data_IF_637752985929
#
_entry.id   IF_637752985929
#
_cell.length_a   1.000
_cell.length_b   1.000
_cell.length_c   1.000
_cell.angle_alpha   90.00
_cell.angle_beta   90.00
_cell.angle_gamma   90.00
#
_symmetry.space_group_name_H-M   'P 1'
#
loop_
_entity.id
_entity.type
_entity.pdbx_description
1 polymer ?
#
# COMPACT_ATOMS: atom_id res chain seq x y z
N UNK A 1 33.10 -84.07 24.81
CA UNK A 1 34.04 -83.59 23.92
C UNK A 1 32.72 -82.55 22.89
N UNK A 2 33.45 -81.37 23.06
CA UNK A 2 31.93 -80.26 22.58
C UNK A 2 32.92 -79.75 21.71
N UNK A 3 33.54 -79.58 20.41
CA UNK A 3 33.78 -78.11 19.57
C UNK A 3 33.24 -77.12 19.40
N UNK A 4 33.98 -76.00 19.90
CA UNK A 4 33.45 -74.88 19.98
C UNK A 4 33.60 -73.98 18.69
N UNK A 5 32.55 -73.62 17.80
CA UNK A 5 32.56 -73.41 16.42
C UNK A 5 32.94 -71.64 16.73
N UNK A 6 34.18 -71.15 16.46
CA UNK A 6 34.57 -69.38 15.99
C UNK A 6 34.16 -68.95 15.01
N UNK A 7 33.23 -68.09 14.87
CA UNK A 7 32.17 -67.42 13.56
C UNK A 7 33.54 -66.26 13.34
N UNK A 8 34.26 -65.98 12.22
CA UNK A 8 34.69 -64.81 11.96
C UNK A 8 34.08 -63.68 11.83
N UNK A 9 34.15 -62.34 12.09
CA UNK A 9 33.04 -61.53 11.41
C UNK A 9 33.63 -61.12 10.18
N UNK A 10 32.29 -61.11 9.36
CA UNK A 10 32.69 -60.66 8.04
C UNK A 10 32.68 -59.18 7.70
N UNK A 11 33.61 -58.47 6.92
CA UNK A 11 33.54 -57.23 6.94
C UNK A 11 32.64 -57.10 6.37
N UNK A 12 31.62 -56.23 6.62
CA UNK A 12 30.54 -55.83 5.85
C UNK A 12 31.05 -54.27 5.56
N UNK A 13 30.88 -54.20 4.14
CA UNK A 13 30.63 -53.12 3.30
C UNK A 13 30.34 -51.41 4.11
N UNK A 14 30.62 -50.47 4.24
CA UNK A 14 30.71 -49.16 4.38
C UNK A 14 29.53 -48.59 3.45
N UNK A 15 28.46 -48.01 3.85
CA UNK A 15 27.30 -47.85 3.59
C UNK A 15 27.69 -46.51 2.52
N UNK A 16 27.05 -46.69 1.33
CA UNK A 16 27.12 -46.35 -0.41
C UNK A 16 26.98 -44.53 0.12
N UNK A 17 28.47 -44.23 -0.10
CA UNK A 17 28.41 -42.74 -0.13
C UNK A 17 27.55 -41.90 -0.31
N UNK A 18 26.50 -41.25 0.16
CA UNK A 18 24.82 -41.15 -0.44
C UNK A 18 25.27 -40.13 -1.25
N UNK A 19 24.65 -40.69 -2.78
CA UNK A 19 24.63 -39.29 -3.76
C UNK A 19 24.09 -38.40 -3.52
N UNK A 20 24.28 -37.00 -4.11
CA UNK A 20 23.55 -35.99 -4.28
C UNK A 20 22.50 -35.74 -4.03
N UNK A 21 21.22 -36.45 -3.62
CA UNK A 21 19.84 -36.64 -3.70
C UNK A 21 19.35 -34.97 -4.03
N UNK A 22 18.96 -34.58 -5.72
CA UNK A 22 19.16 -33.81 -6.24
C UNK A 22 17.67 -33.05 -5.32
N UNK A 23 17.52 -30.89 -5.26
CA UNK A 23 16.49 -30.80 -4.42
C UNK A 23 15.14 -30.79 -5.65
N UNK A 24 14.09 -31.00 -5.28
CA UNK A 24 13.16 -31.00 -5.94
C UNK A 24 12.93 -29.57 -6.82
N UNK A 25 12.92 -29.71 -8.21
CA UNK A 25 13.02 -28.81 -9.07
C UNK A 25 11.53 -27.75 -8.78
N UNK A 26 10.30 -28.60 -8.33
CA UNK A 26 9.12 -27.66 -8.28
C UNK A 26 8.98 -26.91 -6.78
N UNK A 27 9.75 -27.11 -6.11
CA UNK A 27 9.72 -26.34 -4.48
C UNK A 27 10.84 -25.21 -5.19
N UNK A 28 11.72 -25.55 -5.70
CA UNK A 28 12.34 -24.46 -6.40
C UNK A 28 11.66 -23.94 -7.03
N UNK A 29 10.68 -23.53 -7.84
CA UNK A 29 9.95 -23.09 -8.50
C UNK A 29 8.98 -22.34 -7.47
N UNK A 30 8.60 -22.70 -6.68
CA UNK A 30 7.59 -22.63 -5.37
C UNK A 30 8.37 -21.00 -4.72
N UNK A 31 9.40 -22.04 -4.38
CA UNK A 31 9.97 -20.64 -3.65
C UNK A 31 10.55 -19.90 -4.24
N UNK A 32 10.60 -19.31 -6.03
CA UNK A 32 10.84 -18.14 -6.40
C UNK A 32 9.61 -17.27 -6.29
N UNK A 33 7.99 -18.12 -6.89
CA UNK A 33 7.23 -17.38 -6.78
C UNK A 33 6.24 -17.02 -5.48
N UNK A 34 6.49 -17.55 -4.42
CA UNK A 34 6.30 -17.10 -2.91
C UNK A 34 7.31 -16.12 -2.27
N UNK A 35 8.81 -15.74 -2.98
CA UNK A 35 9.60 -14.82 -3.06
C UNK A 35 9.32 -13.62 -3.37
N UNK A 36 8.12 -13.80 -4.10
CA UNK A 36 7.81 -12.30 -5.49
C UNK A 36 6.89 -11.70 -4.26
N UNK A 37 7.35 -10.26 -4.06
CA UNK A 37 6.54 -9.22 -3.09
C UNK A 37 6.09 -8.17 -3.81
N UNK A 38 4.54 -7.52 -3.85
CA UNK A 38 4.38 -6.04 -3.82
C UNK A 38 5.02 -4.51 -4.18
N UNK A 39 6.39 -5.24 -4.37
CA UNK A 39 7.15 -4.15 -3.58
C UNK A 39 7.73 -3.59 -5.08
N UNK A 40 7.48 -2.67 -5.82
CA UNK A 40 8.08 -2.36 -6.87
C UNK A 40 10.07 -2.07 -6.74
N UNK A 41 10.13 -1.43 -5.74
CA UNK A 41 11.65 -1.30 -5.38
C UNK A 41 12.42 -2.21 -5.45
N UNK A 42 11.71 -3.82 -5.41
CA UNK A 42 12.49 -5.36 -4.54
C UNK A 42 12.32 -6.31 -6.30
N UNK A 43 10.51 -6.06 -6.66
CA UNK A 43 10.47 -6.64 -7.77
C UNK A 43 10.13 -5.44 -8.93
N UNK A 44 10.41 -5.54 -9.86
CA UNK A 44 10.67 -4.46 -10.74
C UNK A 44 9.14 -4.88 -11.65
N UNK A 45 8.69 -6.31 -11.52
CA UNK A 45 7.18 -6.50 -12.37
C UNK A 45 6.08 -6.18 -11.93
N UNK A 46 6.47 -5.05 -10.80
CA UNK A 46 5.09 -4.89 -9.82
C UNK A 46 5.61 -3.10 -10.36
N UNK A 47 6.26 -2.87 -11.26
CA UNK A 47 5.66 -1.54 -11.48
C UNK A 47 4.59 -1.17 -12.38
N UNK A 48 3.82 0.01 -12.27
CA UNK A 48 2.65 -0.06 -12.78
C UNK A 48 3.00 1.67 -13.47
N UNK A 49 2.62 1.29 -14.69
CA UNK A 49 2.83 2.80 -15.95
C UNK A 49 1.51 3.00 -15.93
N UNK A 50 1.47 4.35 -16.35
CA UNK A 50 0.09 5.00 -16.79
C UNK A 50 -0.05 4.05 -18.49
N UNK A 51 -1.45 3.76 -18.67
CA UNK A 51 -1.28 3.32 -20.42
C UNK A 51 -0.55 4.92 -20.71
N UNK A 52 0.26 4.78 -21.70
CA UNK A 52 0.09 5.77 -22.69
C UNK A 52 -0.87 6.44 -22.85
N UNK A 53 -1.22 7.77 -22.86
CA UNK A 53 -2.34 8.45 -23.45
C UNK A 53 -2.24 8.25 -24.88
N UNK A 54 -2.68 8.02 -26.08
CA UNK A 54 -2.46 8.18 -27.15
C UNK A 54 -2.82 9.89 -27.40
N UNK A 55 -1.58 10.31 -27.25
CA UNK A 55 -2.28 11.71 -27.70
C UNK A 55 -2.91 11.46 -28.87
N UNK A 56 -4.79 11.93 -29.14
CA UNK A 56 -4.72 11.73 -29.95
C UNK A 56 -4.75 13.30 -30.87
N UNK A 57 -3.70 12.80 -31.90
CA UNK A 57 -3.00 13.87 -32.93
C UNK A 57 -4.59 14.27 -33.18
N UNK A 58 -4.61 15.51 -32.95
CA UNK A 58 -5.98 16.19 -33.27
C UNK A 58 -6.01 15.98 -34.54
N UNK A 59 -7.35 14.65 -34.69
CA UNK A 59 -8.35 14.41 -36.61
C UNK A 59 -8.79 15.88 -36.26
N UNK A 60 -8.32 16.75 -37.14
CA UNK A 60 -8.99 18.27 -37.41
C UNK A 60 -9.72 17.96 -39.27
N UNK A 61 -10.50 16.72 -39.00
CA UNK A 61 -11.46 16.32 -39.70
C UNK A 61 -12.81 16.00 -38.68
N UNK A 62 -13.90 16.97 -38.80
CA UNK A 62 -14.99 17.02 -37.71
C UNK A 62 -15.26 15.65 -38.43
N UNK A 63 -16.61 15.44 -37.35
CA UNK A 63 -17.68 14.69 -37.34
C UNK A 63 -17.87 12.98 -36.59
N UNK A 64 -16.45 12.59 -36.75
CA UNK A 64 -16.66 11.41 -35.79
C UNK A 64 -16.24 11.34 -34.34
N UNK A 65 -16.86 11.84 -33.61
CA UNK A 65 -16.93 11.52 -31.91
C UNK A 65 -17.30 10.00 -31.94
N UNK A 66 -16.07 9.53 -31.54
CA UNK A 66 -15.86 8.05 -30.96
C UNK A 66 -16.92 7.77 -30.11
N UNK A 67 -17.96 7.19 -30.71
CA UNK A 67 -19.49 6.57 -29.58
C UNK A 67 -18.77 6.30 -28.00
N UNK A 68 -18.56 6.98 -27.03
CA UNK A 68 -18.33 6.88 -25.63
C UNK A 68 -19.55 5.65 -25.28
N UNK A 69 -18.90 4.61 -24.34
CA UNK A 69 -19.60 3.52 -23.68
C UNK A 69 -20.97 4.57 -22.86
N UNK A 70 -22.46 4.26 -23.25
CA UNK A 70 -23.19 4.61 -22.17
C UNK A 70 -22.73 4.14 -20.81
N UNK A 71 -23.96 4.94 -19.86
CA UNK A 71 -23.86 5.07 -18.42
C UNK A 71 -24.66 3.56 -18.24
N UNK A 72 -25.33 3.21 -19.00
CA UNK A 72 -26.32 1.60 -19.11
C UNK A 72 -25.41 0.59 -19.55
N UNK A 73 -24.53 0.54 -20.13
CA UNK A 73 -23.67 -0.53 -20.78
C UNK A 73 -22.94 -0.62 -19.41
N UNK A 74 -22.39 0.43 -18.98
CA UNK A 74 -21.26 0.28 -18.37
C UNK A 74 -21.52 -0.43 -17.06
N UNK A 75 -23.44 0.02 -16.75
CA UNK A 75 -23.81 -0.37 -14.72
C UNK A 75 -23.86 -1.91 -15.45
N UNK A 76 -24.27 -2.41 -16.64
CA UNK A 76 -24.82 -3.64 -16.87
C UNK A 76 -23.60 -4.66 -16.84
N UNK A 77 -22.46 -3.78 -17.29
CA UNK A 77 -21.16 -4.72 -17.65
C UNK A 77 -20.99 -4.74 -15.75
N UNK A 78 -20.30 -3.83 -15.41
CA UNK A 78 -20.73 -3.78 -13.52
C UNK A 78 -21.35 -4.94 -13.35
N UNK A 79 -22.58 -5.15 -13.49
CA UNK A 79 -23.33 -6.12 -12.73
C UNK A 79 -22.83 -7.40 -13.28
N UNK A 80 -22.60 -7.62 -14.88
CA UNK A 80 -22.20 -9.32 -15.37
C UNK A 80 -20.67 -9.38 -14.61
N UNK A 81 -19.31 -8.81 -14.10
CA UNK A 81 -18.50 -8.44 -13.81
C UNK A 81 -18.74 -9.40 -12.50
N UNK A 82 -20.03 -9.38 -11.37
CA UNK A 82 -20.40 -9.67 -10.62
C UNK A 82 -20.70 -11.22 -10.24
N UNK A 83 -21.93 -10.98 -11.40
CA UNK A 83 -22.93 -12.30 -11.71
C UNK A 83 -21.93 -13.26 -12.71
N UNK A 84 -21.03 -12.99 -13.80
CA UNK A 84 -21.22 -13.80 -14.65
C UNK A 84 -19.77 -13.40 -15.20
N UNK A 85 -18.38 -13.17 -14.54
CA UNK A 85 -17.27 -13.03 -14.74
C UNK A 85 -16.41 -13.25 -16.36
N UNK A 86 -16.97 -14.89 -16.24
CA UNK A 86 -16.25 -15.10 -17.44
C UNK A 86 -16.97 -14.53 -18.80
N UNK A 87 -18.07 -14.12 -18.73
CA UNK A 87 -18.79 -13.93 -20.28
C UNK A 87 -18.50 -12.27 -20.17
N UNK A 88 -18.61 -11.34 -19.24
CA UNK A 88 -18.47 -10.30 -18.96
C UNK A 88 -16.89 -10.20 -19.45
N UNK A 89 -15.81 -10.84 -19.18
CA UNK A 89 -14.56 -10.66 -19.69
C UNK A 89 -14.23 -10.88 -20.96
N UNK A 90 -14.98 -11.33 -22.00
CA UNK A 90 -15.13 -11.73 -22.77
C UNK A 90 -15.61 -10.10 -23.93
N UNK A 91 -16.55 -9.81 -23.32
CA UNK A 91 -17.36 -8.84 -23.83
C UNK A 91 -16.67 -7.31 -23.29
N UNK A 92 -16.07 -7.35 -21.96
CA UNK A 92 -15.16 -6.36 -21.73
C UNK A 92 -13.79 -6.15 -22.81
N UNK A 93 -13.33 -7.20 -23.29
CA UNK A 93 -11.86 -7.44 -24.02
C UNK A 93 -12.34 -7.07 -25.49
N UNK A 94 -13.38 -7.31 -26.01
CA UNK A 94 -13.99 -7.06 -27.10
C UNK A 94 -14.53 -5.35 -27.14
N UNK A 95 -14.47 -4.87 -26.09
CA UNK A 95 -15.45 -3.59 -26.25
C UNK A 95 -13.38 -2.75 -25.59
N UNK A 96 -12.31 -3.68 -25.17
CA UNK A 96 -11.34 -2.87 -25.08
C UNK A 96 -10.43 -2.43 -26.33
N UNK A 97 -10.42 -3.37 -27.20
CA UNK A 97 -10.18 -3.22 -28.67
C UNK A 97 -10.49 -2.32 -29.16
N UNK A 98 -11.81 -1.66 -28.87
CA UNK A 98 -12.22 0.12 -29.35
C UNK A 98 -11.91 0.45 -28.20
N UNK A 99 -12.09 0.74 -27.31
CA UNK A 99 -11.40 1.80 -26.41
C UNK A 99 -10.21 1.11 -25.84
N UNK A 100 -8.95 1.14 -26.17
CA UNK A 100 -7.64 0.70 -25.42
C UNK A 100 -7.62 1.48 -24.80
N UNK A 101 -7.96 2.59 -24.08
CA UNK A 101 -7.54 3.39 -22.90
C UNK A 101 -8.45 3.94 -21.87
N UNK A 102 -9.68 2.91 -21.83
CA UNK A 102 -11.09 3.46 -21.39
C UNK A 102 -10.18 2.79 -19.69
N UNK A 103 -10.12 3.46 -18.79
CA UNK A 103 -10.09 2.91 -17.14
C UNK A 103 -11.56 2.25 -16.74
N UNK A 104 -12.32 2.32 -16.92
CA UNK A 104 -13.53 1.70 -16.66
C UNK A 104 -13.26 0.01 -16.93
N UNK A 105 -12.93 0.19 -18.46
CA UNK A 105 -13.17 -1.42 -19.09
C UNK A 105 -12.01 -2.20 -18.39
N UNK A 106 -10.71 -1.22 -17.96
CA UNK A 106 -9.50 -1.87 -17.36
C UNK A 106 -9.94 -2.18 -15.93
N UNK A 107 -10.57 -1.67 -15.21
CA UNK A 107 -11.31 -1.87 -14.06
C UNK A 107 -11.77 -3.37 -13.78
N UNK A 108 -12.74 -2.98 -14.82
CA UNK A 108 -14.19 -4.39 -15.57
C UNK A 108 -13.33 -6.08 -15.92
N UNK A 109 -12.17 -5.47 -16.50
CA UNK A 109 -11.23 -6.37 -16.82
C UNK A 109 -10.35 -7.57 -15.59
N UNK A 110 -10.00 -6.28 -15.02
CA UNK A 110 -9.50 -7.00 -13.77
C UNK A 110 -10.12 -7.76 -12.33
N UNK A 111 -11.79 -7.11 -12.40
CA UNK A 111 -13.08 -7.48 -11.67
C UNK A 111 -13.12 -8.76 -11.88
N UNK A 112 -13.32 -9.11 -13.15
CA UNK A 112 -13.71 -10.26 -13.96
C UNK A 112 -12.52 -10.98 -13.82
N UNK A 113 -11.33 -10.93 -13.85
CA UNK A 113 -10.63 -11.73 -14.13
C UNK A 113 -10.14 -12.19 -12.56
N UNK A 114 -10.35 -11.60 -11.21
CA UNK A 114 -10.38 -11.98 -9.89
C UNK A 114 -11.74 -12.43 -9.72
N UNK A 115 -12.64 -12.29 -9.82
CA UNK A 115 -13.81 -13.42 -10.08
C UNK A 115 -13.72 -14.83 -10.34
N UNK A 116 -13.04 -14.70 -11.59
CA UNK A 116 -13.20 -15.95 -12.23
C UNK A 116 -11.91 -16.62 -11.21
N UNK A 117 -10.59 -16.16 -11.23
CA UNK A 117 -9.65 -16.70 -10.58
C UNK A 117 -10.22 -17.13 -8.91
N UNK A 118 -11.09 -16.23 -8.39
CA UNK A 118 -11.81 -16.71 -7.09
C UNK A 118 -12.58 -17.94 -6.81
N UNK A 119 -13.20 -18.54 -7.89
CA UNK A 119 -14.29 -19.33 -8.15
C UNK A 119 -13.44 -20.63 -8.97
N UNK A 120 -12.09 -20.24 -9.23
CA UNK A 120 -11.32 -21.87 -9.91
C UNK A 120 -11.10 -22.10 -8.72
N UNK A 121 -11.19 -23.85 -9.84
CA UNK A 121 -10.19 -25.49 -8.38
C UNK A 121 -9.18 -25.07 -8.35
N UNK A 122 -8.39 -25.10 -9.52
CA UNK A 122 -7.60 -25.04 -10.14
C UNK A 122 -6.02 -24.28 -8.97
N UNK A 123 -4.88 -24.53 -8.83
CA UNK A 123 -4.01 -23.95 -7.88
C UNK A 123 -3.16 -23.54 -8.97
N UNK A 124 -3.24 -24.15 -10.46
CA UNK A 124 -2.14 -23.21 -11.03
C UNK A 124 -2.22 -21.97 -11.37
N UNK A 125 -1.48 -20.87 -11.88
CA UNK A 125 -1.60 -19.93 -12.55
C UNK A 125 -2.44 -18.91 -11.56
N UNK A 126 -3.01 -19.01 -10.18
CA UNK A 126 -3.84 -18.32 -9.53
C UNK A 126 -3.09 -17.15 -8.84
N UNK A 127 -1.71 -17.67 -8.39
CA UNK A 127 -1.08 -16.15 -7.79
C UNK A 127 -0.51 -15.08 -9.29
N UNK A 128 -0.23 -15.87 -10.39
CA UNK A 128 0.16 -15.44 -11.40
C UNK A 128 -1.15 -14.10 -11.52
N UNK A 129 -2.19 -14.88 -12.46
CA UNK A 129 -3.44 -14.34 -12.51
C UNK A 129 -4.14 -12.99 -11.75
N UNK A 130 -3.56 -13.43 -10.08
CA UNK A 130 -4.14 -12.00 -9.23
C UNK A 130 -3.45 -10.87 -9.47
N UNK A 131 -2.26 -11.07 -9.77
CA UNK A 131 -1.01 -10.43 -9.54
C UNK A 131 -1.52 -9.19 -11.07
N UNK A 132 -1.73 -10.06 -12.27
CA UNK A 132 -1.98 -9.44 -13.57
C UNK A 132 -3.03 -8.82 -13.16
N UNK A 133 -3.94 -8.85 -12.39
CA UNK A 133 -5.58 -8.24 -12.03
C UNK A 133 -5.07 -7.36 -11.47
N UNK A 134 -4.23 -6.95 -10.44
CA UNK A 134 -3.77 -6.30 -9.39
C UNK A 134 -3.09 -5.09 -10.05
N UNK A 135 -2.09 -5.22 -10.86
CA UNK A 135 -1.59 -4.41 -11.79
C UNK A 135 -2.65 -3.53 -12.68
N UNK A 136 -3.78 -4.46 -13.50
CA UNK A 136 -4.22 -3.76 -14.14
C UNK A 136 -5.32 -3.03 -13.34
N UNK A 137 -5.74 -3.43 -12.24
CA UNK A 137 -6.74 -2.67 -11.48
C UNK A 137 -5.90 -1.09 -11.35
N UNK A 138 -4.72 -1.36 -10.80
CA UNK A 138 -3.46 0.09 -10.55
C UNK A 138 -3.44 0.53 -12.11
N UNK A 139 -3.15 0.47 -12.89
CA UNK A 139 -2.96 0.63 -14.20
C UNK A 139 -4.43 0.91 -14.43
N UNK A 140 -5.69 1.07 -13.74
CA UNK A 140 -7.03 2.23 -14.26
C UNK A 140 -7.42 2.83 -13.18
N UNK A 141 -6.45 3.19 -12.35
CA UNK A 141 -6.51 4.08 -11.08
C UNK A 141 -5.71 5.10 -12.05
N UNK A 142 -4.07 4.82 -12.70
CA UNK A 142 -3.36 5.88 -13.31
C UNK A 142 -3.95 5.95 -14.40
N UNK A 143 -4.91 5.79 -15.21
CA UNK A 143 -4.90 6.42 -16.29
C UNK A 143 -6.56 6.85 -16.20
N UNK A 144 -6.61 8.27 -14.91
CA UNK A 144 -7.36 8.89 -14.63
C UNK A 144 -8.71 7.98 -14.24
N UNK A 145 -8.75 7.07 -13.52
CA UNK A 145 -9.63 5.77 -13.22
C UNK A 145 -10.07 6.01 -11.98
N UNK A 146 -9.79 7.21 -11.27
CA UNK A 146 -9.65 7.45 -10.07
C UNK A 146 -11.87 7.13 -9.57
N UNK A 147 -11.96 6.12 -8.89
CA UNK A 147 -13.74 6.96 -8.29
C UNK A 147 -13.22 6.10 -7.25
N UNK A 148 -14.52 5.99 -6.18
CA UNK A 148 -14.96 5.03 -5.45
C UNK A 148 -15.07 3.73 -5.49
N UNK A 149 -16.00 3.44 -6.41
CA UNK A 149 -16.23 2.04 -6.87
C UNK A 149 -14.43 1.44 -7.68
N UNK A 150 -14.00 2.54 -8.52
CA UNK A 150 -13.00 2.04 -9.15
C UNK A 150 -11.70 1.60 -7.67
N UNK A 151 -11.45 2.05 -6.60
CA UNK A 151 -11.00 2.01 -5.74
C UNK A 151 -11.02 1.21 -4.69
N UNK A 152 -11.85 0.96 -4.39
CA UNK A 152 -12.75 -0.33 -3.47
C UNK A 152 -12.26 -1.59 -4.00
N UNK A 153 -12.74 -1.58 -5.43
CA UNK A 153 -12.28 -2.79 -6.75
C UNK A 153 -11.46 -3.45 -6.31
N UNK A 154 -10.08 -1.90 -6.40
CA UNK A 154 -8.36 -2.31 -6.60
C UNK A 154 -7.87 -2.88 -4.92
N UNK A 155 -8.71 -1.91 -4.23
CA UNK A 155 -8.16 -2.50 -2.88
C UNK A 155 -8.79 -4.15 -2.52
N UNK A 156 -10.04 -4.61 -2.89
CA UNK A 156 -10.26 -6.04 -2.35
C UNK A 156 -9.77 -7.20 -3.70
N UNK A 157 -8.97 -6.45 -5.05
CA UNK A 157 -8.23 -7.27 -5.42
C UNK A 157 -6.88 -7.48 -4.85
N UNK A 158 -6.31 -6.15 -4.44
CA UNK A 158 -5.16 -6.31 -4.21
C UNK A 158 -4.66 -7.14 -2.85
N UNK A 159 -5.94 -6.96 -1.74
CA UNK A 159 -6.05 -7.47 -0.64
C UNK A 159 -6.05 -9.66 -0.42
N UNK A 160 -7.07 -9.65 -1.77
CA UNK A 160 -7.11 -11.18 -1.86
C UNK A 160 -5.91 -11.45 -2.75
N UNK A 161 -4.82 -10.69 -3.66
CA UNK A 161 -3.51 -11.21 -4.03
C UNK A 161 -2.99 -11.43 -2.60
N UNK A 162 -2.76 -10.17 -1.74
CA UNK A 162 -2.11 -10.47 -0.79
C UNK A 162 -2.32 -11.88 0.33
N UNK A 163 -3.41 -12.31 0.22
CA UNK A 163 -4.09 -12.90 0.99
C UNK A 163 -3.56 -14.59 0.87
N UNK A 164 -3.31 -14.79 -0.95
CA UNK A 164 -3.39 -15.90 -1.47
C UNK A 164 -1.66 -16.33 -1.52
N UNK A 165 -1.18 -14.95 -1.90
CA UNK A 165 0.51 -15.37 -1.36
C UNK A 165 0.71 -15.52 0.22
N UNK A 166 0.49 -14.90 0.70
CA UNK A 166 0.34 -15.35 2.30
C UNK A 166 0.78 -17.19 2.49
N UNK A 167 -0.68 -17.76 2.11
CA UNK A 167 -0.86 -19.21 2.31
C UNK A 167 0.22 -20.02 1.09
N UNK A 168 0.20 -19.53 0.02
CA UNK A 168 1.45 -20.33 -0.89
C UNK A 168 2.78 -19.49 0.13
N UNK A 169 3.16 -18.65 0.35
CA UNK A 169 4.37 -18.11 1.47
C UNK A 169 4.51 -19.57 2.39
N UNK A 170 3.56 -19.84 3.10
CA UNK A 170 3.56 -20.56 4.60
C UNK A 170 3.27 -22.48 4.20
N UNK A 171 2.86 -22.25 3.00
CA UNK A 171 2.81 -23.52 2.18
C UNK A 171 3.90 -23.90 1.85
N UNK A 172 4.98 -23.07 1.49
CA UNK A 172 6.43 -23.23 0.71
C UNK A 172 7.47 -23.09 2.21
N UNK A 173 6.95 -22.14 3.03
CA UNK A 173 7.65 -22.26 4.40
C UNK A 173 8.20 -23.44 5.08
N UNK A 174 6.89 -24.40 5.04
CA UNK A 174 6.54 -25.38 5.80
C UNK A 174 7.26 -26.81 4.92
N UNK A 175 7.31 -26.59 3.40
CA UNK A 175 7.96 -27.60 2.88
C UNK A 175 9.59 -27.28 2.77
N UNK A 176 10.03 -26.12 3.03
CA UNK A 176 11.41 -25.79 3.13
C UNK A 176 11.89 -26.48 4.65
N UNK A 177 11.07 -26.53 5.39
CA UNK A 177 11.71 -27.07 6.68
C UNK A 177 12.20 -28.70 6.71
N UNK A 178 11.98 -29.57 5.96
CA UNK A 178 12.33 -30.74 5.33
C UNK A 178 13.74 -30.84 4.45
N UNK A 179 14.33 -29.10 3.91
CA UNK A 179 15.12 -28.82 3.29
C UNK A 179 16.21 -28.24 3.54
N UNK A 180 17.61 -28.53 4.46
CA UNK A 180 18.53 -27.97 4.87
C UNK A 180 19.35 -27.19 4.32
N UNK A 181 19.42 -27.66 2.94
CA UNK A 181 20.27 -26.91 2.18
C UNK A 181 19.53 -25.02 1.14
N UNK A 182 18.33 -25.16 1.58
CA UNK A 182 17.40 -23.83 1.24
C UNK A 182 17.10 -23.10 2.58
N UNK A 183 18.27 -23.08 3.39
CA UNK A 183 17.98 -22.54 4.85
C UNK A 183 18.06 -20.84 4.73
N UNK A 184 19.03 -20.72 3.74
CA UNK A 184 18.68 -19.14 3.12
C UNK A 184 17.77 -18.39 2.82
N UNK A 185 16.82 -19.53 1.77
CA UNK A 185 15.50 -18.99 0.87
C UNK A 185 14.59 -18.98 1.99
N UNK A 186 14.40 -20.08 3.42
CA UNK A 186 13.59 -20.11 4.77
C UNK A 186 13.99 -19.01 5.72
N UNK A 187 14.67 -18.13 5.42
CA UNK A 187 14.99 -17.50 6.41
C UNK A 187 14.49 -16.15 5.65
N UNK A 188 15.04 -15.58 4.29
CA UNK A 188 14.32 -14.47 3.37
C UNK A 188 12.57 -15.04 3.75
N UNK A 189 11.90 -16.16 3.25
CA UNK A 189 10.66 -16.29 3.27
C UNK A 189 9.95 -15.72 4.25
N UNK A 190 10.73 -16.28 5.73
CA UNK A 190 10.10 -16.02 6.96
C UNK A 190 9.79 -14.09 7.46
N UNK A 191 10.88 -13.28 6.47
CA UNK A 191 10.92 -11.97 6.40
C UNK A 191 9.39 -11.88 5.72
N UNK A 192 9.63 -12.20 4.38
CA UNK A 192 8.77 -11.72 3.21
C UNK A 192 7.45 -12.17 3.82
N UNK A 193 7.10 -13.25 4.60
CA UNK A 193 5.75 -13.62 5.64
C UNK A 193 5.54 -12.62 6.57
N UNK A 194 6.63 -11.92 7.28
CA UNK A 194 5.91 -10.64 8.16
C UNK A 194 5.65 -9.10 7.53
N UNK A 195 6.13 -9.34 5.80
CA UNK A 195 6.13 -8.34 4.92
C UNK A 195 4.98 -8.35 4.44
N UNK A 196 4.08 -9.59 3.88
CA UNK A 196 3.01 -9.65 3.87
C UNK A 196 1.49 -9.90 4.62
N UNK A 197 1.88 -9.68 6.38
CA UNK A 197 1.24 -9.18 7.16
C UNK A 197 1.56 -8.42 7.88
N UNK A 198 2.30 -7.49 7.31
CA UNK A 198 2.21 -6.08 7.60
C UNK A 198 1.10 -5.30 6.46
N UNK A 199 1.35 -5.80 5.29
CA UNK A 199 0.74 -5.60 4.10
C UNK A 199 -0.61 -5.61 4.35
N UNK A 200 -1.21 -6.77 4.51
CA UNK A 200 -2.42 -6.62 4.89
C UNK A 200 -3.06 -6.24 6.28
N UNK A 201 -2.38 -5.58 7.18
CA UNK A 201 -2.98 -5.02 8.44
C UNK A 201 -3.35 -3.44 7.71
N UNK A 202 -2.81 -3.19 6.60
CA UNK A 202 -3.58 -1.88 6.14
C UNK A 202 -4.70 -2.43 5.92
N UNK A 203 -5.32 -3.17 5.51
CA UNK A 203 -6.77 -3.42 4.72
C UNK A 203 -7.96 -3.00 5.84
N UNK A 204 -8.03 -3.07 6.98
CA UNK A 204 -8.72 -2.33 8.28
C UNK A 204 -8.81 -0.82 7.77
N UNK A 205 -7.52 -0.20 8.53
CA UNK A 205 -7.41 1.11 8.15
C UNK A 205 -7.48 1.91 6.78
N UNK A 206 -7.67 1.22 5.78
CA UNK A 206 -7.99 1.54 4.37
C UNK A 206 -9.68 1.59 4.01
N UNK A 207 -10.12 0.32 4.88
CA UNK A 207 -11.60 0.11 4.64
C UNK A 207 -12.39 1.23 5.36
N UNK A 208 -11.93 1.44 6.80
CA UNK A 208 -12.34 2.39 7.41
C UNK A 208 -12.48 3.97 6.52
N UNK A 209 -11.89 4.40 5.54
CA UNK A 209 -11.66 5.48 5.48
C UNK A 209 -12.65 5.48 4.05
N UNK A 210 -12.23 4.38 3.18
CA UNK A 210 -13.06 4.20 2.26
C UNK A 210 -14.95 4.42 2.54
N UNK A 211 -15.08 3.60 4.31
CA UNK A 211 -16.14 3.38 4.59
C UNK A 211 -16.82 4.65 5.04
N UNK A 212 -15.83 5.17 5.51
CA UNK A 212 -16.40 7.00 5.47
C UNK A 212 -16.47 7.74 4.53
N UNK A 213 -16.23 7.50 3.18
CA UNK A 213 -15.84 8.44 2.04
C UNK A 213 -17.73 7.48 1.52
N UNK A 214 -17.84 6.31 1.47
CA UNK A 214 -18.90 5.61 1.21
C UNK A 214 -20.20 6.27 1.78
N UNK A 215 -20.23 7.08 3.52
CA UNK A 215 -21.33 8.06 4.14
C UNK A 215 -21.29 9.32 3.51
N UNK A 216 -20.51 9.52 3.08
CA UNK A 216 -20.26 11.53 2.58
C UNK A 216 -20.77 11.68 0.98
N UNK A 217 -20.36 9.88 0.11
CA UNK A 217 -20.75 10.78 -1.18
C UNK A 217 -22.13 10.10 -1.26
N UNK A 218 -22.83 10.18 -2.64
CA UNK A 218 -24.11 9.56 -3.14
C UNK A 218 -24.20 8.48 -3.60
N UNK A 219 -24.53 7.42 -3.13
CA UNK A 219 -24.40 6.03 -3.88
C UNK A 219 -24.50 5.85 -5.59
N UNK A 220 -24.66 6.84 -6.05
CA UNK A 220 -25.33 7.20 -7.59
C UNK A 220 -24.09 7.62 -8.08
N UNK A 221 -23.11 8.06 -7.54
CA UNK A 221 -22.40 9.11 -7.30
C UNK A 221 -20.94 7.76 -7.38
N UNK A 222 -20.85 7.06 -6.71
CA UNK A 222 -19.52 5.67 -6.01
C UNK A 222 -18.81 5.59 -7.87
N UNK A 223 -19.63 5.52 -8.77
CA UNK A 223 -19.07 4.91 -10.48
C UNK A 223 -18.63 6.51 -11.05
N UNK A 224 -19.04 7.75 -10.75
CA UNK A 224 -18.47 9.04 -11.57
C UNK A 224 -16.72 8.84 -10.96
N UNK A 225 -16.35 9.30 -12.01
CA UNK A 225 -14.55 9.23 -12.23
C UNK A 225 -14.20 10.35 -11.66
N UNK A 226 -13.52 11.02 -10.73
CA UNK A 226 -12.87 11.90 -10.61
C UNK A 226 -11.63 12.30 -11.40
N UNK A 227 -11.25 12.92 -12.57
CA UNK A 227 -10.22 12.78 -13.17
C UNK A 227 -9.31 13.86 -12.87
N UNK A 228 -8.06 13.70 -13.15
CA UNK A 228 -6.86 14.86 -12.81
C UNK A 228 -6.79 16.01 -13.20
N UNK A 229 -8.01 16.43 -13.76
CA UNK A 229 -8.06 18.12 -14.29
C UNK A 229 -8.90 18.01 -12.91
N UNK A 230 -10.43 18.06 -12.73
CA UNK A 230 -11.70 18.25 -11.76
C UNK A 230 -10.54 18.12 -10.24
N UNK A 231 -9.75 17.22 -9.89
CA UNK A 231 -9.06 17.12 -9.23
C UNK A 231 -7.92 18.53 -9.40
N UNK A 232 -7.33 18.91 -10.23
CA UNK A 232 -6.21 20.09 -10.12
C UNK A 232 -7.52 21.01 -10.05
N UNK A 233 -8.30 21.39 -10.59
CA UNK A 233 -9.17 22.50 -10.23
C UNK A 233 -10.23 22.91 -8.87
N UNK A 234 -10.21 22.05 -8.46
CA UNK A 234 -10.70 21.64 -6.89
C UNK A 234 -9.64 22.28 -5.95
N UNK A 235 -8.15 21.64 -6.17
CA UNK A 235 -7.44 22.24 -5.70
C UNK A 235 -7.15 24.11 -5.70
N UNK A 236 -7.28 24.44 -7.22
CA UNK A 236 -6.66 25.62 -7.76
C UNK A 236 -7.96 27.16 -6.69
N UNK A 237 -9.32 26.46 -7.11
CA UNK A 237 -10.58 26.74 -6.37
C UNK A 237 -10.06 26.87 -4.48
N UNK A 238 -9.89 26.22 -3.86
CA UNK A 238 -9.62 25.99 -2.93
C UNK A 238 -8.25 27.65 -2.54
N UNK A 239 -7.73 26.99 -2.96
CA UNK A 239 -6.47 28.11 -3.33
C UNK A 239 -6.96 29.58 -3.35
N UNK A 240 -7.63 29.45 -4.12
CA UNK A 240 -8.40 31.36 -4.33
C UNK A 240 -9.41 31.87 -3.38
N UNK A 241 -9.83 30.70 -2.12
CA UNK A 241 -11.16 31.04 -1.51
C UNK A 241 -12.10 30.21 -2.03
N UNK A 242 -12.48 30.16 -3.31
CA UNK A 242 -13.23 29.39 -3.64
C UNK A 242 -13.77 28.16 -3.65
N UNK A 243 -14.18 27.99 -2.68
CA UNK A 243 -14.46 26.52 -1.73
C UNK A 243 -15.59 26.22 -1.86
N UNK A 244 -16.78 26.64 -2.80
CA UNK A 244 -18.25 26.24 -2.89
C UNK A 244 -18.73 25.83 -4.54
N UNK A 245 -17.21 26.13 -5.17
CA UNK A 245 -17.36 26.11 -6.74
C UNK A 245 -17.92 24.37 -6.95
N UNK A 246 -18.41 24.17 -8.02
CA UNK A 246 -18.42 22.88 -8.27
C UNK A 246 -17.57 22.27 -9.24
N UNK A 247 -16.68 21.09 -8.91
CA UNK A 247 -15.63 20.33 -9.17
C UNK A 247 -16.45 18.66 -9.44
N UNK A 248 -17.38 18.99 -10.05
CA UNK A 248 -18.13 17.99 -11.34
C UNK A 248 -19.23 16.67 -9.59
N UNK A 249 -18.41 16.18 -9.33
CA UNK A 249 -19.56 15.80 -8.10
C UNK A 249 -20.02 15.77 -7.24
N UNK A 250 -18.73 17.31 -6.85
CA UNK A 250 -18.64 18.00 -5.09
C UNK A 250 -18.01 18.90 -5.27
N UNK A 251 -18.61 19.82 -4.71
CA UNK A 251 -18.13 21.03 -4.05
C UNK A 251 -16.30 21.25 -4.22
N UNK A 252 -15.66 22.26 -4.39
CA UNK A 252 -13.74 22.38 -3.88
C UNK A 252 -13.45 21.81 -2.87
N UNK A 253 -14.06 22.08 -2.34
CA UNK A 253 -13.57 21.79 -0.68
C UNK A 253 -13.62 20.44 -0.39
N UNK A 254 -14.94 19.81 -1.06
CA UNK A 254 -15.10 18.46 -1.01
C UNK A 254 -14.50 17.19 -1.12
N UNK A 255 -14.09 18.14 -3.26
CA UNK A 255 -13.32 17.10 -3.91
C UNK A 255 -11.84 17.21 -3.15
N UNK A 256 -11.60 18.15 -2.32
CA UNK A 256 -10.22 18.18 -1.75
C UNK A 256 -9.95 17.37 -0.67
N UNK A 257 -11.43 17.04 -0.37
CA UNK A 257 -11.09 16.03 0.99
C UNK A 257 -11.40 15.01 0.68
N UNK A 258 -12.30 14.33 -0.34
CA UNK A 258 -12.21 12.96 -0.61
C UNK A 258 -10.75 12.64 -1.52
N UNK A 259 -10.10 13.59 -2.34
CA UNK A 259 -9.13 13.02 -2.92
C UNK A 259 -8.27 13.05 -1.65
N UNK A 260 -7.92 14.02 -0.81
CA UNK A 260 -7.15 13.91 -0.03
C UNK A 260 -7.24 11.97 0.94
N UNK A 261 -8.48 12.14 1.15
CA UNK A 261 -8.65 10.31 2.42
C UNK A 261 -8.31 9.34 0.99
N UNK A 262 -8.50 9.53 0.01
CA UNK A 262 -8.01 8.43 -0.76
C UNK A 262 -6.54 8.56 -1.20
N UNK A 263 -5.76 9.73 -1.25
CA UNK A 263 -4.32 9.51 -1.18
C UNK A 263 -3.42 9.53 0.22
N UNK A 264 -4.34 9.55 1.28
CA UNK A 264 -3.42 8.69 2.81
C UNK A 264 -4.07 7.13 1.79
N UNK A 265 -5.17 6.44 1.19
CA UNK A 265 -5.42 4.94 1.22
C UNK A 265 -4.24 4.67 0.31
N UNK A 266 -4.19 5.15 -0.78
CA UNK A 266 -3.19 4.57 -1.69
C UNK A 266 -1.72 4.89 -1.12
N UNK A 267 -1.46 5.69 -0.45
CA UNK A 267 -0.22 5.78 0.16
C UNK A 267 0.52 4.93 1.31
N UNK A 268 -0.13 3.58 1.36
CA UNK A 268 -0.57 2.23 2.25
C UNK A 268 -0.23 1.49 1.23
N UNK A 269 -0.27 1.63 0.20
CA UNK A 269 -0.05 0.70 -1.15
C UNK A 269 1.29 0.53 -1.92
N UNK A 270 2.22 0.15 -1.42
CA UNK A 270 3.17 0.45 -2.25
C UNK A 270 3.06 0.61 -3.76
N UNK A 271 2.33 -0.40 -4.47
CA UNK A 271 2.86 -0.65 -6.16
C UNK A 271 1.69 0.67 -6.40
N UNK A 272 0.99 1.32 -5.71
CA UNK A 272 0.46 2.64 -6.03
C UNK A 272 1.43 3.75 -5.88
N UNK A 273 2.89 3.67 -5.31
CA UNK A 273 3.28 5.09 -5.46
C UNK A 273 3.43 5.86 -6.52
N UNK A 274 3.89 5.46 -7.39
CA UNK A 274 3.55 6.12 -8.86
C UNK A 274 2.22 6.70 -9.13
N UNK A 275 0.91 6.48 -8.47
CA UNK A 275 -0.30 6.98 -8.88
C UNK A 275 -0.49 8.10 -7.82
N UNK A 276 0.63 8.01 -6.73
CA UNK A 276 0.57 8.89 -5.02
C UNK A 276 1.42 10.53 -5.65
N UNK A 277 2.91 9.92 -6.34
CA UNK A 277 3.51 11.06 -6.79
C UNK A 277 2.37 12.20 -7.49
N UNK A 278 2.25 11.14 -8.45
CA UNK A 278 1.06 11.80 -9.39
C UNK A 278 0.15 12.78 -9.34
N UNK A 279 -0.42 12.50 -7.79
CA UNK A 279 -1.55 12.86 -6.93
C UNK A 279 -0.81 14.19 -6.44
N UNK A 280 -0.04 14.12 -5.76
CA UNK A 280 0.96 15.14 -4.79
C UNK A 280 1.68 16.32 -5.60
N UNK A 281 1.98 16.15 -7.06
CA UNK A 281 2.16 16.96 -7.87
C UNK A 281 1.10 18.08 -8.31
N UNK A 282 -0.20 17.72 -8.32
CA UNK A 282 -1.65 18.66 -8.02
C UNK A 282 -1.57 19.36 -6.98
N UNK A 283 -1.26 19.11 -5.92
CA UNK A 283 -1.43 19.46 -4.67
C UNK A 283 -0.54 20.98 -4.58
N UNK A 284 -0.97 22.50 -4.25
CA UNK A 284 -0.06 23.41 -4.39
C UNK A 284 0.22 23.52 -2.78
N UNK A 285 1.40 24.04 -2.13
CA UNK A 285 1.66 24.15 -1.29
C UNK A 285 1.44 25.40 -0.20
N UNK A 286 0.58 26.37 -1.39
CA UNK A 286 0.68 27.76 -0.90
C UNK A 286 -0.20 28.29 0.24
N UNK A 287 -1.20 27.20 0.88
CA UNK A 287 -1.85 27.28 1.75
C UNK A 287 -1.81 26.01 2.95
N UNK A 288 -1.70 26.74 4.27
CA UNK A 288 -1.35 25.74 5.13
C UNK A 288 -2.01 24.47 5.06
N UNK A 289 -3.40 24.69 5.12
CA UNK A 289 -4.63 23.06 4.98
C UNK A 289 -3.85 21.93 3.80
N UNK A 290 -3.70 22.61 2.65
CA UNK A 290 -3.26 21.81 1.43
C UNK A 290 -1.65 21.69 1.97
N UNK A 291 -0.93 22.40 2.25
CA UNK A 291 0.88 22.00 2.61
C UNK A 291 0.61 20.82 3.53
N UNK A 292 -0.69 21.00 4.50
CA UNK A 292 -0.56 19.60 5.90
C UNK A 292 -1.12 18.13 5.31
N UNK A 293 -1.83 18.66 4.40
CA UNK A 293 -2.46 17.53 3.67
C UNK A 293 -1.52 16.53 2.56
N UNK A 294 -0.76 17.52 2.13
CA UNK A 294 -0.07 17.00 1.54
C UNK A 294 1.79 16.01 1.86
N UNK A 295 1.66 16.82 3.65
CA UNK A 295 2.94 16.52 4.18
C UNK A 295 2.30 14.83 4.83
N UNK A 296 0.83 14.74 5.64
CA UNK A 296 0.28 13.80 5.84
C UNK A 296 0.29 12.60 4.85
N UNK A 297 -0.02 12.53 3.47
CA UNK A 297 0.31 11.67 2.77
C UNK A 297 1.27 11.35 2.55
N UNK A 298 2.47 11.97 2.67
CA UNK A 298 3.95 11.80 2.86
C UNK A 298 4.63 11.08 3.78
N UNK A 299 4.47 11.34 4.59
CA UNK A 299 4.59 10.50 6.01
C UNK A 299 3.67 9.41 6.15
N UNK A 300 2.46 9.28 5.84
CA UNK A 300 2.00 8.02 5.92
C UNK A 300 2.73 6.60 4.84
N UNK A 301 3.37 7.26 3.41
CA UNK A 301 4.31 6.46 2.92
C UNK A 301 5.39 6.61 3.22
N UNK A 302 6.20 7.44 4.45
CA UNK A 302 7.36 6.67 5.14
C UNK A 302 6.87 5.95 6.16
N UNK A 303 6.17 5.72 6.71
CA UNK A 303 5.61 5.24 7.98
C UNK A 303 5.63 3.53 7.20
N UNK A 304 5.28 3.42 6.27
CA UNK A 304 5.09 2.37 5.19
C UNK A 304 6.31 1.74 5.02
N UNK A 305 7.48 2.44 4.39
CA UNK A 305 8.48 2.07 3.98
C UNK A 305 9.48 1.57 5.13
N UNK A 306 9.60 2.69 6.24
CA UNK A 306 9.94 1.83 7.50
C UNK A 306 9.10 0.11 7.88
N UNK A 307 8.18 0.68 8.00
CA UNK A 307 7.52 -0.73 8.55
C UNK A 307 7.84 -1.76 7.52
N UNK A 308 8.31 -1.72 6.17
CA UNK A 308 8.80 -2.72 5.68
C UNK A 308 9.70 -3.66 5.66
N UNK A 309 11.27 -1.63 5.75
CA UNK A 309 11.95 -2.13 5.93
C UNK A 309 12.68 -3.02 7.51
N UNK A 310 11.51 -2.28 8.14
CA UNK A 310 11.87 -3.79 9.60
C UNK A 310 11.37 -4.70 9.48
N UNK A 311 10.73 -5.40 8.73
CA UNK A 311 10.16 -6.49 8.69
C UNK A 311 11.35 -7.60 8.07
N UNK A 312 11.54 -6.94 6.77
CA UNK A 312 12.70 -7.50 6.54
C UNK A 312 14.10 -7.55 7.03
N UNK A 313 14.79 -6.73 8.02
CA UNK A 313 15.80 -6.70 9.08
C UNK A 313 16.80 -5.59 8.20
N UNK A 314 16.07 -5.01 7.59
CA UNK A 314 16.93 -3.37 6.77
C UNK A 314 16.92 -2.45 7.37
N UNK A 315 18.28 -2.23 8.11
CA UNK A 315 18.46 -1.53 9.46
C UNK A 315 18.94 -0.02 8.75
N UNK A 316 19.57 -0.18 7.49
CA UNK A 316 19.88 1.04 6.77
C UNK A 316 18.84 2.08 6.37
N UNK A 317 17.79 1.05 5.44
CA UNK A 317 16.74 1.55 4.78
C UNK A 317 15.99 1.69 5.68
N UNK A 318 15.59 1.33 7.02
CA UNK A 318 14.91 1.74 8.07
C UNK A 318 14.93 3.02 8.86
N UNK A 319 16.42 3.08 9.04
CA UNK A 319 17.29 4.50 9.32
C UNK A 319 16.90 5.49 8.77
N UNK A 320 17.72 5.29 7.51
CA UNK A 320 16.96 6.61 6.45
C UNK A 320 15.80 6.90 6.58
N UNK A 321 14.52 6.00 6.37
CA UNK A 321 12.89 6.51 6.17
C UNK A 321 12.90 6.89 7.45
N UNK A 322 13.32 6.10 8.79
CA UNK A 322 12.92 7.26 10.13
C UNK A 322 13.01 8.67 10.47
N UNK A 323 14.91 8.68 9.87
CA UNK A 323 15.32 9.77 10.64
C UNK A 323 14.82 11.05 9.78
N UNK A 324 14.53 10.13 8.26
CA UNK A 324 13.46 11.66 7.24
C UNK A 324 12.00 11.69 7.07
N UNK A 325 11.53 11.02 7.98
CA UNK A 325 10.03 11.19 8.72
C UNK A 325 10.37 11.93 9.65
N UNK A 326 11.29 11.61 10.96
CA UNK A 326 11.22 12.72 12.01
C UNK A 326 11.63 14.32 11.68
N UNK A 327 12.88 14.19 10.66
CA UNK A 327 13.01 15.47 10.10
C UNK A 327 12.05 16.68 9.45
N UNK A 328 11.27 15.50 8.63
CA UNK A 328 9.81 16.02 7.64
C UNK A 328 9.04 16.56 8.74
N UNK A 329 8.51 15.81 9.87
CA UNK A 329 7.56 16.11 10.94
C UNK A 329 7.95 17.66 11.79
N UNK A 330 9.40 17.48 12.02
CA UNK A 330 9.95 18.46 12.81
C UNK A 330 9.48 20.21 12.11
N UNK A 331 10.19 20.13 10.82
CA UNK A 331 9.92 20.81 9.71
C UNK A 331 8.47 21.55 9.34
N UNK A 332 7.81 20.19 9.32
CA UNK A 332 6.10 20.70 9.53
C UNK A 332 5.59 21.06 10.31
N UNK A 333 6.09 20.74 11.60
CA UNK A 333 5.55 21.47 12.88
C UNK A 333 6.00 22.47 13.03
N UNK A 334 7.51 23.61 13.02
CA UNK A 334 7.78 24.43 13.08
C UNK A 334 7.13 25.37 11.85
N UNK A 335 6.58 25.03 10.63
CA UNK A 335 5.53 25.84 9.84
C UNK A 335 4.18 26.39 10.51
N UNK A 336 3.73 25.32 11.17
CA UNK A 336 2.41 25.59 11.74
C UNK A 336 2.69 25.98 13.62
N UNK A 337 3.79 26.22 13.73
CA UNK A 337 3.57 26.79 15.08
C UNK A 337 2.94 27.41 15.54
N UNK A 338 1.91 27.46 16.74
CA UNK A 338 1.21 28.53 17.51
C UNK A 338 -0.53 27.85 16.81
N UNK A 339 -0.55 27.20 15.63
CA UNK A 339 -1.94 27.11 14.66
C UNK A 339 -2.82 25.91 15.67
N UNK A 340 -3.98 26.13 16.14
CA UNK A 340 -4.40 25.17 16.78
C UNK A 340 -4.92 23.83 15.81
N UNK A 341 -5.09 22.84 16.36
CA UNK A 341 -5.04 21.50 15.58
C UNK A 341 -6.67 21.20 15.89
N UNK A 342 -7.42 20.71 14.91
CA UNK A 342 -8.69 20.44 14.60
C UNK A 342 -8.94 19.60 14.09
N UNK A 343 -7.70 19.24 13.10
CA UNK A 343 -8.17 17.98 12.18
C UNK A 343 -7.07 17.01 11.89
N UNK A 344 -7.26 15.80 11.95
CA UNK A 344 -6.40 14.51 11.99
C UNK A 344 -5.24 14.91 10.91
N UNK A 345 -5.14 15.28 10.11
CA UNK A 345 -3.88 15.82 8.95
C UNK A 345 -3.05 16.77 10.04
N UNK A 346 -3.47 17.61 10.84
CA UNK A 346 -2.90 18.55 11.42
C UNK A 346 -2.42 18.16 12.78
N UNK A 347 -2.55 17.11 13.27
CA UNK A 347 -1.77 16.31 14.56
C UNK A 347 -1.18 15.56 14.21
N UNK A 348 -1.05 14.44 12.85
CA UNK A 348 0.02 13.90 12.19
C UNK A 348 1.52 14.36 12.53
N UNK A 349 1.84 15.71 12.28
CA UNK A 349 3.29 15.67 12.14
C UNK A 349 3.85 15.51 13.51
N UNK A 350 2.88 16.07 14.56
CA UNK A 350 3.07 15.51 15.71
C UNK A 350 3.36 13.98 16.24
N UNK A 351 3.10 13.43 15.62
CA UNK A 351 2.68 12.09 15.88
C UNK A 351 3.89 11.05 15.28
N UNK A 352 4.06 11.72 14.12
CA UNK A 352 5.13 11.35 12.85
C UNK A 352 6.46 11.71 13.79
N UNK A 353 6.68 12.76 14.60
CA UNK A 353 8.05 13.02 14.89
C UNK A 353 8.03 11.79 16.32
N UNK A 354 7.17 11.64 16.95
CA UNK A 354 7.28 10.74 17.70
C UNK A 354 7.40 9.41 17.25
N UNK A 355 7.29 8.98 16.66
CA UNK A 355 7.10 7.57 15.91
C UNK A 355 8.52 7.63 15.25
N UNK A 356 9.04 8.39 14.58
CA UNK A 356 10.28 8.65 13.62
C UNK A 356 11.29 8.76 14.85
N UNK A 357 11.00 8.98 16.32
CA UNK A 357 12.35 9.38 17.21
C UNK A 357 12.53 8.03 17.69
N UNK A 358 10.87 7.07 17.74
CA UNK A 358 10.93 5.36 18.22
C UNK A 358 11.52 4.66 17.87
N UNK A 359 11.15 4.90 16.27
CA UNK A 359 11.96 3.97 15.02
C UNK A 359 13.22 3.70 14.66
N UNK A 360 14.22 5.05 15.32
CA UNK A 360 15.70 5.08 15.46
C UNK A 360 16.36 4.67 16.44
N UNK A 361 15.46 4.52 17.31
CA UNK A 361 16.25 3.51 18.54
C UNK A 361 17.07 2.23 18.40
N UNK A 362 18.17 2.74 18.94
CA UNK A 362 19.50 1.71 18.38
C UNK A 362 20.00 1.70 16.70
N UNK A 363 19.33 3.01 16.25
CA UNK A 363 20.11 3.38 14.74
C UNK A 363 20.93 4.00 14.88
N UNK A 364 20.35 5.27 15.84
CA UNK A 364 21.32 6.34 15.77
C UNK A 364 22.48 6.52 17.30
N UNK A 365 23.37 7.05 17.01
CA UNK A 365 24.64 7.39 18.34
C UNK A 365 23.24 7.75 19.90
N UNK A 366 23.44 7.49 20.73
CA UNK A 366 22.61 7.57 22.20
C UNK A 366 22.19 9.16 22.22
N UNK A 367 23.62 10.03 22.41
CA UNK A 367 23.19 11.80 22.36
C UNK A 367 22.19 11.90 21.23
N UNK A 368 22.26 11.74 19.93
CA UNK A 368 21.35 12.19 18.99
C UNK A 368 19.63 11.48 19.14
N UNK A 369 20.42 9.93 19.69
CA UNK A 369 18.52 9.47 19.85
C UNK A 369 18.10 10.08 21.26
N UNK A 370 18.70 10.50 22.22
CA UNK A 370 18.34 11.32 23.29
C UNK A 370 17.61 12.82 22.68
N UNK A 371 17.95 13.33 21.62
CA UNK A 371 17.70 14.90 21.34
C UNK A 371 16.91 14.67 20.67
N UNK A 372 16.48 13.62 19.58
CA UNK A 372 15.33 13.17 19.03
C UNK A 372 14.10 13.20 20.24
N UNK A 373 14.48 12.19 21.09
CA UNK A 373 13.18 12.06 21.82
C UNK A 373 12.77 13.38 22.76
N UNK A 374 13.79 14.18 23.06
CA UNK A 374 13.26 15.35 23.80
C UNK A 374 12.78 16.48 22.37
N UNK A 375 12.97 16.72 21.54
CA UNK A 375 12.38 16.94 20.31
C UNK A 375 10.94 16.52 20.01
N UNK A 376 10.78 15.51 20.25
CA UNK A 376 9.30 14.40 20.10
C UNK A 376 8.67 14.49 21.35
N UNK A 377 9.01 14.71 22.40
CA UNK A 377 8.38 14.85 23.83
C UNK A 377 7.91 16.25 23.80
N UNK A 378 8.81 17.51 23.58
CA UNK A 378 7.93 18.53 23.25
C UNK A 378 7.00 18.90 22.06
N UNK A 379 7.19 18.20 21.37
CA UNK A 379 5.94 17.65 20.18
C UNK A 379 5.13 17.71 20.74
N UNK A 380 4.65 16.39 21.52
CA UNK A 380 3.84 15.74 21.72
C UNK A 380 2.85 16.92 22.82
N UNK A 381 3.99 17.52 23.61
CA UNK A 381 3.38 18.61 25.27
C UNK A 381 3.04 19.85 24.02
N UNK A 382 3.73 20.51 23.12
CA UNK A 382 2.89 21.07 21.94
C UNK A 382 1.58 20.97 21.47
N UNK A 383 1.48 19.32 20.83
CA UNK A 383 -0.41 18.87 20.60
C UNK A 383 -1.08 19.14 21.89
N UNK A 384 -0.71 18.85 23.11
CA UNK A 384 -1.83 18.72 23.91
C UNK A 384 -2.40 19.84 23.79
N UNK A 385 -1.27 21.36 24.05
CA UNK A 385 -1.80 22.72 24.44
C UNK A 385 -2.77 22.91 23.12
N UNK A 386 -2.59 22.80 21.88
CA UNK A 386 -2.94 23.09 20.74
C UNK A 386 -4.03 22.42 20.54
N UNK A 387 -4.54 21.54 21.14
CA UNK A 387 -5.40 20.00 20.72
C UNK A 387 -6.77 21.11 20.74
N UNK A 388 -7.43 21.32 19.90
CA UNK A 388 -9.10 22.35 19.54
C UNK A 388 -10.08 21.28 19.02
N UNK A 389 -9.40 19.45 18.55
CA UNK A 389 -10.57 19.07 18.10
C UNK A 389 -11.42 18.06 18.78
N UNK A 390 -12.86 18.10 18.07
CA UNK A 390 -13.99 17.78 19.11
C UNK A 390 -13.57 16.68 20.58
N UNK A 391 -13.86 17.07 21.78
CA UNK A 391 -13.68 16.42 22.51
C UNK A 391 -12.20 15.66 23.19
N UNK A 392 -11.60 16.91 22.71
CA UNK A 392 -9.30 16.65 22.80
C UNK A 392 -9.31 15.43 22.37
N UNK A 393 -9.77 14.98 21.31
CA UNK A 393 -9.05 13.40 21.07
C UNK A 393 -7.86 13.48 20.79
N UNK A 394 -7.16 14.11 20.43
CA UNK A 394 -5.21 14.06 20.49
C UNK A 394 -4.77 14.15 21.70
N UNK A 395 -5.38 14.57 22.32
CA UNK A 395 -4.74 14.94 23.84
C UNK A 395 -4.35 13.96 25.03
N UNK A 396 -5.25 12.88 24.93
CA UNK A 396 -5.43 11.42 25.11
C UNK A 396 -3.93 10.44 25.01
N UNK A 397 -3.95 10.36 23.39
CA UNK A 397 -3.21 9.76 22.58
C UNK A 397 -1.54 10.32 22.74
N UNK A 398 -1.59 11.91 22.87
CA UNK A 398 -0.63 12.52 23.51
C UNK A 398 0.20 12.23 24.01
N UNK A 399 -1.04 12.01 25.54
CA UNK A 399 -0.21 12.26 26.85
C UNK A 399 0.10 10.62 26.94
N UNK A 400 -0.27 9.77 26.60
CA UNK A 400 0.46 8.36 26.20
C UNK A 400 1.42 7.95 25.65
N UNK A 401 2.11 8.83 24.87
CA UNK A 401 2.98 9.28 23.71
C UNK A 401 4.03 9.76 24.91
N UNK A 402 3.47 10.88 25.11
CA UNK A 402 4.55 11.27 26.25
C UNK A 402 5.31 10.92 27.62
N UNK A 403 4.61 9.85 28.20
CA UNK A 403 5.14 8.98 29.32
C UNK A 403 5.65 7.58 28.61
N UNK A 404 5.76 7.15 27.53
CA UNK A 404 6.26 6.29 26.66
C UNK A 404 7.61 6.76 26.13
N UNK A 405 7.69 8.61 26.22
CA UNK A 405 8.99 8.81 25.85
C UNK A 405 9.84 9.20 26.81
N UNK A 406 9.30 9.71 27.56
CA UNK A 406 9.89 9.88 29.07
C UNK A 406 10.69 8.27 29.54
N UNK A 407 9.78 7.43 29.66
CA UNK A 407 10.60 6.16 30.09
C UNK A 407 11.40 5.71 28.92
N UNK A 408 11.79 6.33 27.80
CA UNK A 408 13.14 6.07 27.11
C UNK A 408 14.38 6.59 26.84
N UNK A 409 13.99 8.37 27.56
CA UNK A 409 14.87 8.62 27.64
C UNK A 409 15.34 8.56 29.10
N UNK A 410 14.40 8.42 29.92
CA UNK A 410 15.32 7.90 31.85
C UNK A 410 16.49 6.53 31.24
N UNK A 411 15.65 5.71 30.74
CA UNK A 411 16.64 4.19 30.10
C UNK A 411 17.95 4.54 29.47
N UNK A 412 17.85 5.61 28.59
CA UNK A 412 19.23 6.07 27.96
C UNK A 412 20.00 6.77 28.66
N UNK A 413 19.32 7.60 29.19
CA UNK A 413 20.39 8.50 30.69
C UNK A 413 20.80 7.76 31.61
N UNK A 414 20.99 6.47 31.22
CA UNK A 414 21.38 5.48 32.57
C UNK A 414 20.32 5.45 34.14
N UNK A 415 19.24 5.60 33.83
CA UNK A 415 18.32 5.71 34.76
C UNK A 415 18.66 4.41 35.92
N UNK A 416 18.60 5.22 37.10
CA UNK A 416 18.92 4.59 38.16
C UNK A 416 17.51 3.54 38.58
#
# INVERSE_FOLDING_TARGET
MSEEDQAQPSEGQAPPVSGSLQIDPVLIERTKEALQLPLPDIDSSWKITASARSQEKGRFFGLLKKKELSFDQIADLRKGAMMSPGNTLIEVKNLRKKFPNDSTLMMLSATCTNGMIMNSSSKKGVIEGMKNASKEAGTALMSNGISLFNADNFFAIYFNYLSRLKREQASVYKALLSEPRLESDKRKLAKFIQVTDYLLSEKTKIHAVTGHLKKKIKSSKFSTTWDHMSIRQAFKHVESGANKEDCGLATAIEMVSFTHALMVSFARVPILAPLVDQMLDMIPESSTPLYLRKRSVLMTRRVGFIKIAQNVGDRNTMAKHAVSLFKEAQTTIAKIEGQPVKQSYESEPYFNLALGAQMCMGLLHPEEQINYLKDALKGMETLVKLDMSKDHKYTESAQAHTHKITDFISTLSGGV
#
